data_IF_584189963080
#
_entry.id   IF_584189963080
#
_cell.length_a   1.000
_cell.length_b   1.000
_cell.length_c   1.000
_cell.angle_alpha   90.00
_cell.angle_beta   90.00
_cell.angle_gamma   90.00
#
_symmetry.space_group_name_H-M   'P 1'
#
loop_
_entity.id
_entity.type
_entity.pdbx_description
1 polymer ?
#
# COMPACT_ATOMS: atom_id res chain seq x y z
N UNK A 1 -3.75 -25.67 10.36
CA UNK A 1 -2.40 -25.23 10.44
C UNK A 1 -2.18 -23.79 10.16
N UNK A 2 -2.72 -22.11 10.84
CA UNK A 2 -2.79 -21.21 10.23
C UNK A 2 -1.19 -20.50 10.39
N UNK A 3 -0.51 -19.95 9.15
CA UNK A 3 0.54 -19.95 9.36
C UNK A 3 -0.29 -18.17 10.35
N UNK A 4 0.55 -18.00 11.23
CA UNK A 4 0.88 -16.71 11.90
C UNK A 4 1.97 -15.84 11.35
N UNK A 5 1.79 -14.46 10.62
CA UNK A 5 2.59 -13.48 10.05
C UNK A 5 3.44 -12.57 11.34
N UNK A 6 4.52 -13.40 11.92
CA UNK A 6 5.05 -12.53 13.00
C UNK A 6 5.31 -11.71 12.36
N UNK A 7 5.34 -10.24 13.28
CA UNK A 7 5.90 -9.11 12.49
C UNK A 7 7.20 -8.99 12.97
N UNK A 8 9.00 -8.95 12.01
CA UNK A 8 9.77 -8.61 12.67
C UNK A 8 10.30 -7.19 12.18
N UNK A 9 10.34 -6.41 13.45
CA UNK A 9 11.09 -4.82 13.29
C UNK A 9 12.28 -4.93 12.45
N UNK A 10 12.46 -4.99 11.50
CA UNK A 10 13.59 -4.38 10.53
C UNK A 10 13.88 -4.28 8.85
N UNK A 11 13.13 -5.65 8.46
CA UNK A 11 13.08 -5.08 7.20
C UNK A 11 11.49 -4.72 6.24
N UNK A 12 11.19 -3.19 5.65
CA UNK A 12 10.15 -3.20 5.24
C UNK A 12 10.46 -3.54 3.58
N UNK A 13 9.85 -4.71 3.40
CA UNK A 13 9.90 -5.21 2.33
C UNK A 13 9.00 -4.99 1.15
N UNK A 14 9.87 -4.58 0.21
CA UNK A 14 9.27 -3.73 -0.97
C UNK A 14 8.49 -5.42 -1.74
N UNK A 15 7.20 -5.16 -2.18
CA UNK A 15 6.38 -5.87 -2.77
C UNK A 15 6.66 -5.61 -4.01
N UNK A 16 7.54 -6.59 -4.83
CA UNK A 16 8.10 -6.44 -6.18
C UNK A 16 7.59 -7.88 -6.87
N UNK A 17 6.93 -6.96 -7.84
CA UNK A 17 6.27 -7.91 -8.91
C UNK A 17 6.76 -7.61 -10.32
N UNK A 18 6.59 -8.10 -11.02
CA UNK A 18 6.89 -7.84 -13.43
C UNK A 18 6.46 -6.41 -13.14
N UNK A 19 5.01 -6.01 -13.18
CA UNK A 19 4.32 -4.92 -12.80
C UNK A 19 4.44 -3.89 -12.18
N UNK A 20 4.69 -4.35 -10.90
CA UNK A 20 4.48 -3.23 -9.55
C UNK A 20 5.92 -3.62 -8.92
N UNK A 21 5.98 -2.31 -8.57
CA UNK A 21 7.12 -2.38 -7.07
C UNK A 21 5.97 -1.60 -6.25
N UNK A 22 6.09 -1.84 -4.67
CA UNK A 22 5.16 -1.42 -3.69
C UNK A 22 6.34 -0.79 -2.37
N UNK A 23 6.69 -0.06 -2.40
CA UNK A 23 7.67 0.87 -0.85
C UNK A 23 6.60 1.04 -0.13
N UNK A 24 6.82 0.72 1.24
CA UNK A 24 5.79 1.79 2.48
C UNK A 24 6.74 2.52 2.99
N UNK A 25 6.44 3.70 3.83
CA UNK A 25 6.98 4.28 4.77
C UNK A 25 5.90 4.35 5.84
N UNK A 26 6.70 3.50 7.10
CA UNK A 26 5.80 4.49 8.38
C UNK A 26 5.86 5.61 8.91
N UNK A 27 5.31 6.61 8.96
CA UNK A 27 5.57 8.15 9.43
C UNK A 27 4.93 8.05 10.98
N UNK A 28 4.84 9.16 11.59
CA UNK A 28 4.00 9.37 13.02
C UNK A 28 2.31 8.69 12.96
N UNK A 29 1.48 9.46 11.78
CA UNK A 29 0.69 9.71 11.86
C UNK A 29 -0.27 8.90 10.86
N UNK A 30 0.39 8.37 9.45
CA UNK A 30 -0.18 7.44 8.28
C UNK A 30 1.02 6.82 7.96
N UNK A 31 0.82 5.83 7.24
CA UNK A 31 1.63 5.00 6.26
C UNK A 31 1.74 5.36 4.89
N UNK A 32 2.69 5.93 4.07
CA UNK A 32 2.55 6.24 3.00
C UNK A 32 3.38 5.34 2.35
N UNK A 33 2.58 4.79 1.22
CA UNK A 33 2.42 3.56 0.38
C UNK A 33 2.99 4.24 -1.02
N UNK A 34 4.17 3.73 -1.72
CA UNK A 34 4.45 4.30 -2.96
C UNK A 34 4.48 3.09 -3.87
N UNK A 35 3.67 3.10 -5.20
CA UNK A 35 3.54 2.56 -5.71
C UNK A 35 4.69 2.47 -7.25
N UNK A 36 5.24 1.87 -7.74
CA UNK A 36 5.97 1.93 -9.25
C UNK A 36 5.52 1.25 -9.86
N UNK A 37 4.87 1.26 -11.51
CA UNK A 37 3.89 0.83 -12.41
C UNK A 37 5.17 0.43 -14.14
N UNK A 38 5.57 -0.77 -14.42
CA UNK A 38 6.39 -0.73 -15.59
C UNK A 38 5.44 -0.25 -16.61
N UNK A 39 4.44 -0.14 -16.45
CA UNK A 39 3.35 0.51 -17.36
C UNK A 39 2.70 1.17 -16.89
N UNK A 40 1.82 2.37 -18.13
CA UNK A 40 1.24 3.18 -17.78
C UNK A 40 -0.11 2.59 -16.76
N UNK A 41 -0.66 3.17 -15.50
CA UNK A 41 -1.30 2.35 -14.74
C UNK A 41 -2.82 3.19 -14.75
N UNK A 42 -3.88 2.73 -15.47
CA UNK A 42 -5.39 3.33 -15.33
C UNK A 42 -6.54 2.81 -14.66
N UNK A 43 -5.98 1.91 -13.88
CA UNK A 43 -6.76 0.86 -12.98
C UNK A 43 -7.42 1.37 -11.47
N UNK A 44 -7.84 0.94 -11.03
CA UNK A 44 -8.64 1.50 -9.22
C UNK A 44 -7.26 0.97 -8.30
N UNK A 45 -6.87 1.53 -7.22
CA UNK A 45 -6.45 0.57 -6.59
C UNK A 45 -7.03 0.99 -4.94
N UNK A 46 -7.17 0.07 -4.21
CA UNK A 46 -7.82 0.13 -2.67
C UNK A 46 -6.56 -0.73 -1.94
N UNK A 47 -6.37 0.30 -0.32
CA UNK A 47 -5.81 0.21 0.38
C UNK A 47 -6.87 -0.25 1.55
N UNK A 48 -6.99 -1.81 2.08
CA UNK A 48 -7.75 -2.17 2.69
C UNK A 48 -8.71 -3.05 1.95
N UNK A 49 -9.99 -2.53 2.68
CA UNK A 49 -11.21 -3.12 2.39
C UNK A 49 -12.03 -2.41 0.94
N UNK A 50 -12.69 -2.72 -0.16
CA UNK A 50 -12.90 -2.10 -1.26
C UNK A 50 -13.68 -0.78 -0.85
N UNK A 51 -14.59 -1.05 -0.08
CA UNK A 51 -15.33 0.46 1.00
C UNK A 51 -14.59 0.99 1.55
N UNK A 52 -13.65 0.72 2.09
CA UNK A 52 -12.86 1.69 2.93
C UNK A 52 -12.62 3.47 2.99
N UNK A 53 -12.91 3.64 1.77
CA UNK A 53 -12.53 4.98 0.94
C UNK A 53 -11.14 5.12 0.45
N UNK A 54 -10.41 4.52 1.02
CA UNK A 54 -8.95 4.48 0.62
C UNK A 54 -8.61 4.18 -1.02
N UNK A 55 -9.38 5.13 -1.60
CA UNK A 55 -8.41 4.16 -3.26
C UNK A 55 -8.05 5.26 -4.16
N UNK A 56 -7.63 5.12 -5.11
CA UNK A 56 -6.98 6.10 -6.41
C UNK A 56 -7.33 5.45 -7.63
N UNK A 57 -7.57 6.50 -8.40
CA UNK A 57 -7.86 5.73 -9.80
C UNK A 57 -6.46 6.58 -10.39
N UNK A 58 -6.03 5.63 -11.46
CA UNK A 58 -4.83 5.98 -11.88
C UNK A 58 -5.25 6.85 -13.38
N UNK A 59 -4.58 7.97 -13.43
CA UNK A 59 -4.32 8.66 -14.78
C UNK A 59 -3.60 7.99 -15.86
N UNK A 60 -2.95 7.36 -15.78
CA UNK A 60 -1.81 6.89 -16.65
C UNK A 60 -0.38 6.71 -16.51
N UNK A 61 -0.37 8.06 -15.01
CA UNK A 61 1.24 7.39 -14.64
C UNK A 61 1.48 6.78 -13.98
N UNK A 62 3.55 6.46 -14.12
CA UNK A 62 3.87 5.05 -13.69
C UNK A 62 4.14 5.06 -12.29
N UNK A 63 4.11 6.37 -11.28
CA UNK A 63 4.72 6.09 -9.93
C UNK A 63 3.51 6.99 -9.21
N UNK A 64 3.14 6.86 -8.32
CA UNK A 64 1.65 7.08 -7.03
C UNK A 64 2.13 7.13 -6.15
N UNK A 65 1.65 7.96 -4.89
CA UNK A 65 1.51 7.80 -3.37
C UNK A 65 0.13 7.85 -3.42
N UNK A 66 0.01 6.97 -1.91
CA UNK A 66 -1.16 7.05 -1.27
C UNK A 66 -0.24 7.08 0.40
N UNK A 67 -1.49 7.97 0.93
CA UNK A 67 -1.41 8.01 2.20
C UNK A 67 -2.99 7.39 3.02
N UNK A 68 -2.09 6.36 3.83
CA UNK A 68 -3.21 5.70 4.90
C UNK A 68 -2.89 5.58 6.09
N UNK A 69 -3.79 6.61 6.83
CA UNK A 69 -3.88 6.93 8.15
C UNK A 69 -4.01 5.87 8.97
N UNK A 70 -3.20 5.91 9.95
CA UNK A 70 -3.82 4.58 11.06
C UNK A 70 -4.81 4.50 11.60
N UNK A 71 -5.82 5.80 11.50
CA UNK A 71 -7.28 4.91 12.18
C UNK A 71 -8.06 5.21 11.19
N UNK A 72 -7.93 4.56 9.93
CA UNK A 72 -8.50 4.53 8.66
C UNK A 72 -8.07 3.45 7.55
N UNK A 73 -8.74 3.00 6.80
CA UNK A 73 -8.55 2.36 6.01
C UNK A 73 -8.74 0.75 6.00
N UNK A 74 -9.07 0.48 6.97
CA UNK A 74 -9.23 -0.92 8.04
C UNK A 74 -7.54 -1.10 8.93
N UNK A 75 -6.83 -0.48 8.63
CA UNK A 75 -5.52 -0.24 9.44
C UNK A 75 -5.98 -0.81 10.76
N UNK A 76 -5.42 -1.61 11.83
CA UNK A 76 -5.64 -2.19 12.40
C UNK A 76 -4.16 -1.68 13.86
N UNK A 77 -4.10 -0.94 14.61
CA UNK A 77 -3.26 -1.14 15.79
C UNK A 77 -3.58 -2.67 16.65
N UNK A 78 -2.10 -3.06 16.69
CA UNK A 78 -1.93 -4.49 16.98
C UNK A 78 -1.21 -4.45 18.51
#
# INVERSE_FOLDING_TARGET
MGAKLGYKSGIFKDFVSEKTRVSLACRSNDIMVNLNFSVPFRGLVHAGKKDSGCSFRGDGKLTYSLNVPHAACGTVHV
#
